data_IF_053550640943
#
_entry.id   IF_053550640943
#
_cell.length_a   1.000
_cell.length_b   1.000
_cell.length_c   1.000
_cell.angle_alpha   90.00
_cell.angle_beta   90.00
_cell.angle_gamma   90.00
#
_symmetry.space_group_name_H-M   'P 1'
#
loop_
_entity.id
_entity.type
_entity.pdbx_description
1 polymer ?
#
# COMPACT_ATOMS: atom_id res chain seq x y z
N UNK A 1 -14.25 -8.64 7.86
CA UNK A 1 -13.96 -7.42 7.86
C UNK A 1 -12.88 -6.99 8.64
N UNK A 2 -11.86 -6.54 8.44
CA UNK A 2 -10.73 -5.51 9.21
C UNK A 2 -11.14 -4.34 10.14
N UNK A 3 -11.19 -4.25 11.46
CA UNK A 3 -12.00 -4.11 12.11
C UNK A 3 -10.97 -2.66 12.61
N UNK A 4 -9.92 -3.11 13.12
CA UNK A 4 -9.15 -2.31 13.71
C UNK A 4 -7.41 -2.41 13.13
N UNK A 5 -6.44 -1.62 14.09
CA UNK A 5 -4.69 -1.32 13.46
C UNK A 5 -4.85 -3.28 13.80
N UNK A 6 -5.00 -3.64 14.84
CA UNK A 6 -4.32 -4.97 15.37
C UNK A 6 -4.55 -5.94 14.47
N UNK A 7 -5.98 -6.31 13.57
CA UNK A 7 -6.29 -6.61 12.77
C UNK A 7 -5.93 -6.27 11.23
N UNK A 8 -5.95 -5.57 11.30
CA UNK A 8 -5.36 -4.79 9.81
C UNK A 8 -3.52 -5.22 9.50
N UNK A 9 -2.66 -4.95 10.59
CA UNK A 9 -1.44 -5.51 10.65
C UNK A 9 -1.19 -7.14 10.56
N UNK A 10 -1.98 -8.42 11.42
CA UNK A 10 -2.10 -9.54 11.61
C UNK A 10 -2.80 -10.28 9.47
N UNK A 11 -3.47 -9.23 9.05
CA UNK A 11 -3.95 -9.31 7.58
C UNK A 11 -2.87 -8.98 7.07
N UNK A 12 -2.23 -8.26 7.06
CA UNK A 12 -0.83 -7.67 5.87
C UNK A 12 -0.11 -8.85 6.34
N UNK A 13 0.29 -9.27 7.51
CA UNK A 13 1.78 -9.88 7.94
C UNK A 13 0.89 -11.58 7.14
N UNK A 14 0.00 -11.56 6.96
CA UNK A 14 -0.61 -13.17 6.48
C UNK A 14 -0.26 -12.93 4.86
N UNK A 15 -0.23 -12.12 4.21
CA UNK A 15 -0.19 -11.61 2.35
C UNK A 15 1.64 -11.65 2.26
N UNK A 16 2.40 -11.59 2.94
CA UNK A 16 3.87 -11.36 3.06
C UNK A 16 5.22 -12.14 3.93
N UNK A 17 6.08 -12.50 3.70
CA UNK A 17 7.18 -12.76 4.84
C UNK A 17 7.89 -11.20 5.77
N UNK A 18 8.89 -11.91 6.64
CA UNK A 18 9.05 -11.24 7.61
C UNK A 18 9.89 -9.64 6.89
N UNK A 19 10.54 -9.78 5.44
CA UNK A 19 10.84 -8.92 4.68
C UNK A 19 10.09 -7.68 4.05
N UNK A 20 8.94 -8.74 3.52
CA UNK A 20 8.11 -7.53 2.57
C UNK A 20 7.40 -6.68 4.27
N UNK A 21 7.10 -7.32 5.16
CA UNK A 21 6.42 -6.70 6.51
C UNK A 21 7.02 -5.86 6.79
N UNK A 22 8.50 -5.95 7.06
CA UNK A 22 9.23 -4.52 7.44
C UNK A 22 9.66 -3.59 6.30
N UNK A 23 9.42 -3.67 4.85
CA UNK A 23 9.14 -2.92 3.94
C UNK A 23 7.97 -1.95 4.23
N UNK A 24 6.42 -2.80 4.39
CA UNK A 24 5.27 -2.04 4.66
C UNK A 24 5.83 -0.98 6.19
N UNK A 25 6.15 -1.53 7.55
CA UNK A 25 6.51 -0.73 8.74
C UNK A 25 7.03 0.40 7.93
N UNK A 26 8.57 -0.04 7.32
CA UNK A 26 9.50 1.38 6.86
C UNK A 26 8.37 2.36 6.35
N UNK A 27 7.30 1.99 5.28
CA UNK A 27 6.66 3.01 4.08
C UNK A 27 5.72 3.71 5.33
N UNK A 28 5.07 2.88 5.79
CA UNK A 28 4.17 3.26 7.24
C UNK A 28 4.71 4.34 7.68
N UNK A 29 5.95 4.33 8.35
CA UNK A 29 6.72 5.44 9.03
C UNK A 29 7.07 6.28 8.06
N UNK A 30 7.70 6.17 6.87
CA UNK A 30 8.00 7.53 5.93
C UNK A 30 6.41 8.32 6.09
N UNK A 31 5.31 7.48 5.53
CA UNK A 31 4.02 8.39 5.35
C UNK A 31 3.85 9.33 6.61
N UNK A 32 4.05 8.86 8.00
CA UNK A 32 3.76 9.13 9.28
C UNK A 32 4.52 10.40 9.39
N UNK A 33 5.59 10.46 9.10
CA UNK A 33 7.26 11.46 9.19
C UNK A 33 6.43 12.40 8.25
N UNK A 34 6.38 12.10 7.13
CA UNK A 34 6.35 13.46 5.91
C UNK A 34 5.00 14.27 5.70
N UNK A 35 4.15 13.24 6.37
CA UNK A 35 2.35 13.79 6.55
C UNK A 35 2.44 15.20 7.91
N UNK A 36 3.87 15.08 8.55
CA UNK A 36 3.90 16.37 9.78
C UNK A 36 4.40 17.55 8.56
N UNK A 37 4.87 17.37 7.59
CA UNK A 37 5.86 18.45 6.46
C UNK A 37 4.58 19.02 5.86
N UNK A 38 3.76 18.05 4.81
CA UNK A 38 3.17 17.92 3.56
C UNK A 38 1.97 16.86 4.19
N UNK A 39 0.58 17.42 4.49
CA UNK A 39 -0.64 16.96 4.28
C UNK A 39 -0.82 15.83 3.27
N UNK A 40 -0.42 14.95 3.61
CA UNK A 40 -0.23 12.80 2.65
C UNK A 40 -1.18 12.36 2.93
N UNK A 41 -1.90 12.20 4.24
CA UNK A 41 -2.96 11.58 4.41
C UNK A 41 -3.89 12.45 5.67
N UNK A 42 -5.11 12.34 5.65
CA UNK A 42 -6.09 13.11 6.36
C UNK A 42 -5.31 12.92 7.95
N UNK A 43 -5.16 13.63 8.58
CA UNK A 43 -4.76 13.72 9.99
C UNK A 43 -4.93 12.87 10.87
N UNK A 44 -6.97 12.57 11.16
CA UNK A 44 -7.72 11.64 12.08
C UNK A 44 -7.25 10.02 11.45
N UNK A 45 -6.74 9.96 9.97
CA UNK A 45 -6.19 8.89 9.59
C UNK A 45 -4.92 8.15 10.17
N UNK A 46 -4.26 8.89 10.24
CA UNK A 46 -2.60 8.62 11.07
C UNK A 46 -2.77 7.50 12.41
N UNK A 47 -3.62 7.70 12.93
CA UNK A 47 -3.54 6.30 13.87
C UNK A 47 -4.05 5.57 13.62
N UNK A 48 -4.90 5.78 12.71
CA UNK A 48 -5.44 4.46 11.76
C UNK A 48 -4.81 4.21 10.17
N UNK A 49 -3.23 4.66 10.06
CA UNK A 49 -2.52 3.85 8.67
C UNK A 49 -3.07 2.68 8.26
N UNK A 50 -2.57 1.90 9.30
CA UNK A 50 -2.71 0.62 8.37
C UNK A 50 -3.96 -0.15 8.10
N UNK A 51 -5.10 -0.20 9.16
CA UNK A 51 -6.55 -0.03 8.59
C UNK A 51 -7.20 0.64 7.28
N UNK A 52 -7.05 2.53 7.00
CA UNK A 52 -7.38 2.46 6.68
C UNK A 52 -6.36 2.98 5.48
N UNK A 53 -5.63 2.51 4.97
CA UNK A 53 -4.51 3.34 3.70
C UNK A 53 -3.59 1.75 3.81
N UNK A 54 -2.86 0.91 4.23
CA UNK A 54 -2.36 -0.19 4.41
C UNK A 54 -3.07 -1.55 3.48
N UNK A 55 -3.96 -1.96 4.82
CA UNK A 55 -5.01 -3.17 4.60
C UNK A 55 -5.48 -2.99 3.43
N UNK A 56 -6.11 -1.65 3.42
CA UNK A 56 -7.28 -1.69 1.91
C UNK A 56 -6.37 -1.61 0.65
N UNK A 57 -5.33 -0.98 0.91
CA UNK A 57 -4.21 -1.32 -0.68
C UNK A 57 -4.41 -3.10 -0.97
N UNK A 58 -4.02 -3.29 0.17
CA UNK A 58 -3.19 -4.82 0.14
C UNK A 58 -4.24 -5.94 -0.01
N UNK A 59 -5.85 -6.08 0.16
CA UNK A 59 -6.89 -6.33 -0.32
C UNK A 59 -7.45 -6.18 -1.81
N UNK A 60 -6.24 -5.79 -2.88
CA UNK A 60 -6.67 -5.44 -4.03
C UNK A 60 -5.79 -6.70 -4.23
N UNK A 61 -4.56 -7.61 -3.93
CA UNK A 61 -4.13 -8.53 -4.06
C UNK A 61 -4.99 -9.74 -4.09
N UNK A 62 -5.92 -10.04 -3.38
CA UNK A 62 -6.86 -11.14 -3.54
C UNK A 62 -7.83 -10.98 -3.98
N UNK A 63 -8.35 -9.56 -4.42
CA UNK A 63 -9.81 -9.21 -5.16
C UNK A 63 -9.51 -9.09 -6.95
N UNK A 64 -8.24 -8.69 -7.16
CA UNK A 64 -8.12 -8.88 -8.82
C UNK A 64 -8.21 -10.16 -9.47
N UNK A 65 -8.40 -10.21 -10.87
CA UNK A 65 -8.31 -11.24 -11.58
C UNK A 65 -7.08 -11.85 -11.71
N UNK A 66 -6.77 -13.04 -11.79
CA UNK A 66 -5.78 -13.97 -11.14
C UNK A 66 -5.16 -13.55 -12.69
N UNK A 67 -5.51 -13.48 -13.64
CA UNK A 67 -4.38 -12.70 -14.52
C UNK A 67 -3.79 -11.38 -14.73
N UNK A 68 -4.04 -10.57 -14.22
CA UNK A 68 -3.67 -9.45 -13.88
C UNK A 68 -2.50 -9.22 -12.94
N UNK A 69 -2.35 -10.44 -11.79
CA UNK A 69 -1.32 -10.45 -10.77
C UNK A 69 -0.15 -11.81 -10.68
N UNK A 70 0.96 -11.40 -10.51
CA UNK A 70 1.92 -12.19 -10.11
C UNK A 70 2.51 -12.82 -11.70
N UNK A 71 2.79 -13.93 -11.26
CA UNK A 71 3.35 -14.77 -12.75
C UNK A 71 2.43 -14.73 -13.53
N UNK A 72 1.30 -14.53 -13.95
CA UNK A 72 0.05 -14.35 -14.94
C UNK A 72 -0.06 -13.09 -15.12
N UNK A 73 0.25 -11.91 -14.89
CA UNK A 73 0.11 -10.65 -15.22
C UNK A 73 1.03 -10.50 -16.51
N UNK A 74 0.00 -9.61 -17.52
CA UNK A 74 0.51 -9.41 -18.94
C UNK A 74 1.29 -8.46 -18.66
N UNK A 75 1.31 -7.52 -17.80
CA UNK A 75 2.16 -6.39 -17.83
C UNK A 75 1.72 -5.91 -16.47
N UNK A 76 2.67 -4.36 -16.34
CA UNK A 76 2.89 -3.73 -15.04
C UNK A 76 0.93 -3.00 -14.11
N UNK A 77 1.34 -3.08 -13.15
CA UNK A 77 0.20 -2.40 -12.53
C UNK A 77 0.22 -0.95 -12.56
N UNK A 78 -0.87 0.03 -13.23
CA UNK A 78 -0.60 1.85 -12.79
C UNK A 78 -1.50 2.36 -11.96
N UNK A 79 -1.18 2.74 -11.24
CA UNK A 79 -1.75 3.61 -10.22
C UNK A 79 -1.83 5.08 -10.78
N UNK A 80 -3.14 5.55 -10.83
CA UNK A 80 -3.48 6.95 -10.80
C UNK A 80 -3.78 7.52 -10.18
N UNK A 81 -3.45 8.61 -10.00
CA UNK A 81 -3.41 9.63 -8.80
C UNK A 81 -2.54 9.09 -7.43
N UNK A 82 -2.04 8.31 -7.36
CA UNK A 82 -0.92 7.36 -6.56
C UNK A 82 -0.84 8.28 -4.98
N UNK A 83 -0.95 9.77 -5.25
CA UNK A 83 -0.88 11.10 -4.16
C UNK A 83 0.52 10.63 -3.41
N UNK A 84 0.33 9.92 -2.02
CA UNK A 84 1.31 9.40 -0.98
C UNK A 84 2.09 8.21 -1.31
N UNK A 85 1.87 7.77 -2.51
CA UNK A 85 1.82 6.20 -3.22
C UNK A 85 0.65 4.90 -2.90
N UNK A 86 -0.23 4.90 -1.96
CA UNK A 86 -1.72 4.35 -2.25
C UNK A 86 -2.49 4.26 -3.52
N UNK A 87 -2.62 2.90 -3.40
CA UNK A 87 -2.24 1.48 -3.50
C UNK A 87 -1.06 0.75 -4.09
N UNK A 88 -0.37 1.86 -4.81
CA UNK A 88 0.82 0.41 -5.75
C UNK A 88 2.00 0.82 -4.91
N UNK A 89 2.42 1.79 -3.96
CA UNK A 89 3.92 1.69 -3.13
C UNK A 89 3.66 0.38 -1.99
N UNK A 90 2.61 -0.12 -1.84
CA UNK A 90 2.00 -1.22 -0.70
C UNK A 90 1.92 -2.49 -1.42
N UNK A 91 1.62 -2.17 -2.98
CA UNK A 91 1.17 -3.31 -4.02
C UNK A 91 2.59 -3.87 -3.88
N UNK A 92 3.69 -2.99 -4.05
CA UNK A 92 4.90 -3.48 -4.67
C UNK A 92 6.18 -3.47 -3.59
N UNK A 93 5.91 -3.23 -2.12
CA UNK A 93 6.47 -3.50 -0.57
C UNK A 93 6.15 -5.00 -0.69
N UNK A 94 4.40 -5.48 -0.94
CA UNK A 94 3.99 -6.54 -0.63
C UNK A 94 4.78 -7.55 -1.70
N UNK A 95 4.79 -7.38 -2.94
CA UNK A 95 5.38 -8.25 -4.17
C UNK A 95 6.56 -7.45 -5.11
N UNK A 96 7.62 -7.53 -4.67
CA UNK A 96 8.70 -6.16 -5.19
C UNK A 96 9.49 -7.00 -6.39
N UNK A 97 8.84 -7.78 -6.96
CA UNK A 97 8.79 -8.44 -8.58
C UNK A 97 8.30 -7.93 -9.43
N UNK A 98 7.04 -7.49 -8.55
CA UNK A 98 5.65 -7.05 -9.57
C UNK A 98 5.79 -5.95 -10.33
N UNK A 99 5.74 -5.33 -11.41
CA UNK A 99 6.21 -4.02 -12.03
C UNK A 99 5.28 -3.38 -11.75
N UNK A 100 5.07 -1.95 -10.83
CA UNK A 100 3.97 -0.97 -10.82
C UNK A 100 4.53 0.40 -11.04
N UNK A 101 3.65 0.96 -11.85
CA UNK A 101 4.01 1.97 -12.14
C UNK A 101 2.89 3.12 -11.35
N UNK A 102 3.84 4.02 -10.79
CA UNK A 102 3.35 5.23 -10.09
C UNK A 102 2.83 6.22 -11.06
N UNK A 103 1.77 7.30 -11.15
CA UNK A 103 1.27 8.35 -11.37
C UNK A 103 0.90 9.25 -10.18
N UNK A 104 1.54 10.89 -10.47
CA UNK A 104 0.73 11.66 -9.51
C UNK A 104 1.18 12.82 -10.32
N UNK A 105 0.19 13.75 -10.83
CA UNK A 105 0.50 15.20 -11.01
C UNK A 105 0.67 15.69 -10.10
N UNK A 106 1.89 16.62 -9.58
CA UNK A 106 2.07 18.07 -9.03
C UNK A 106 2.06 19.29 -9.72
N UNK A 107 1.33 20.13 -9.32
CA UNK A 107 0.70 21.34 -9.39
C UNK A 107 1.77 22.15 -9.23
N UNK A 108 2.24 23.08 -10.23
CA UNK A 108 3.59 23.66 -9.92
C UNK A 108 3.35 24.60 -8.62
#
# INVERSE_FOLDING_TARGET
MISNEAEARAYVAGLTDAEGLARIEAFAALVLEENQRQNLIAKPTEAHIWQRHIADSAQLIENVSRETFGANAGGAWLDLGSGPGFPGLVIAALHPNMPVVLVESRSR
#
